data_IF_579301286382
#
_entry.id   IF_579301286382
#
_cell.length_a   1.000
_cell.length_b   1.000
_cell.length_c   1.000
_cell.angle_alpha   90.00
_cell.angle_beta   90.00
_cell.angle_gamma   90.00
#
_symmetry.space_group_name_H-M   'P 1'
#
loop_
_entity.id
_entity.type
_entity.pdbx_description
1 polymer ?
#
# COMPACT_ATOMS: atom_id res chain seq x y z
N UNK A 1 -33.15 28.89 7.78
CA UNK A 1 -31.91 28.66 7.97
C UNK A 1 -31.25 27.53 8.75
N UNK A 2 -30.91 26.08 8.26
CA UNK A 2 -30.75 25.06 8.58
C UNK A 2 -29.75 24.63 9.66
N UNK A 3 -29.43 25.40 10.70
CA UNK A 3 -28.15 25.09 11.46
C UNK A 3 -27.66 23.68 12.13
N UNK A 4 -27.38 22.92 11.08
CA UNK A 4 -26.78 21.47 11.22
C UNK A 4 -25.76 21.68 11.91
N UNK A 5 -25.98 21.19 13.37
CA UNK A 5 -25.35 20.69 14.50
C UNK A 5 -24.14 19.63 14.24
N UNK A 6 -23.08 19.34 13.48
CA UNK A 6 -22.16 18.57 13.79
C UNK A 6 -21.95 17.88 14.73
N UNK A 7 -22.52 17.06 15.75
CA UNK A 7 -22.37 15.49 15.89
C UNK A 7 -20.53 15.54 16.21
N UNK A 8 -19.87 16.36 16.58
CA UNK A 8 -18.68 15.46 16.53
C UNK A 8 -18.52 14.28 17.68
N UNK A 9 -18.14 13.09 17.00
CA UNK A 9 -18.28 11.91 17.20
C UNK A 9 -16.57 11.55 18.24
N UNK A 10 -16.92 12.32 19.49
CA UNK A 10 -15.73 12.09 20.10
C UNK A 10 -14.54 11.03 19.86
N UNK A 11 -15.54 9.61 19.71
CA UNK A 11 -14.75 8.31 19.14
C UNK A 11 -14.12 8.52 18.09
N UNK A 12 -14.40 9.44 16.94
CA UNK A 12 -13.73 9.11 15.46
C UNK A 12 -12.76 10.50 15.81
N UNK A 13 -12.63 11.19 17.06
CA UNK A 13 -11.77 11.92 16.84
C UNK A 13 -10.37 11.07 17.71
N UNK A 14 -10.78 10.53 19.35
CA UNK A 14 -9.59 9.91 19.70
C UNK A 14 -9.41 9.01 18.91
N UNK A 15 -9.87 8.21 18.01
CA UNK A 15 -9.11 7.36 16.55
C UNK A 15 -8.63 7.75 15.96
N UNK A 16 -8.88 8.67 15.53
CA UNK A 16 -7.88 9.64 14.42
C UNK A 16 -6.29 10.30 15.29
N UNK A 17 -6.73 10.92 16.27
CA UNK A 17 -5.31 11.23 16.72
C UNK A 17 -4.19 9.82 17.24
N UNK A 18 -5.00 8.82 17.61
CA UNK A 18 -4.12 7.65 18.16
C UNK A 18 -3.47 7.30 16.82
N UNK A 19 -4.66 7.25 15.64
CA UNK A 19 -3.95 6.77 14.11
C UNK A 19 -2.55 7.97 13.82
N UNK A 20 -2.60 9.23 14.35
CA UNK A 20 -1.62 10.19 13.33
C UNK A 20 -0.83 9.85 14.74
N UNK A 21 -0.80 9.44 15.97
CA UNK A 21 0.66 8.98 17.11
C UNK A 21 1.13 7.87 16.39
N UNK A 22 0.27 6.93 15.89
CA UNK A 22 0.86 5.85 15.78
C UNK A 22 2.00 5.87 14.44
N UNK A 23 0.73 6.71 13.46
CA UNK A 23 2.20 6.68 12.24
C UNK A 23 2.84 7.31 12.28
N UNK A 24 3.29 8.76 13.28
CA UNK A 24 4.58 9.35 13.64
C UNK A 24 5.46 8.27 14.19
N UNK A 25 4.79 7.49 15.32
CA UNK A 25 6.13 6.56 15.78
C UNK A 25 6.61 5.57 14.86
N UNK A 26 5.73 5.23 14.13
CA UNK A 26 6.55 4.46 12.88
C UNK A 26 7.27 5.33 11.92
N UNK A 27 7.19 6.74 11.55
CA UNK A 27 7.82 7.21 10.45
C UNK A 27 9.29 8.08 11.44
N UNK A 28 9.20 8.30 12.82
CA UNK A 28 10.23 8.70 13.75
C UNK A 28 10.98 7.38 14.01
N UNK A 29 11.14 6.46 14.03
CA UNK A 29 11.40 5.29 14.74
C UNK A 29 11.57 4.30 13.46
N UNK A 30 11.39 4.04 12.41
CA UNK A 30 11.78 3.42 11.52
C UNK A 30 13.38 4.19 11.11
N UNK A 31 14.08 3.02 11.15
CA UNK A 31 15.75 3.88 10.43
C UNK A 31 15.37 3.49 9.01
N UNK A 32 16.52 4.74 7.90
CA UNK A 32 16.42 4.73 6.52
C UNK A 32 17.55 3.22 6.51
N UNK A 33 16.71 2.73 5.29
CA UNK A 33 17.44 1.45 4.74
C UNK A 33 17.82 2.51 3.22
N UNK A 34 19.39 2.07 2.71
CA UNK A 34 19.70 2.01 1.37
C UNK A 34 19.65 0.74 0.98
N UNK A 35 18.72 1.28 -0.85
CA UNK A 35 18.63 0.06 -1.53
C UNK A 35 19.66 0.58 -2.43
N UNK A 36 20.67 -0.22 -3.33
CA UNK A 36 21.19 -0.66 -4.22
C UNK A 36 20.67 -1.15 -5.34
N UNK A 37 20.70 -0.53 -6.44
CA UNK A 37 20.24 -1.17 -7.78
C UNK A 37 20.46 -0.71 -8.79
N UNK A 38 21.37 -1.82 -9.43
CA UNK A 38 22.04 -1.50 -10.80
C UNK A 38 23.15 -0.31 -10.83
N UNK A 39 23.54 0.10 -9.63
CA UNK A 39 24.80 1.08 -9.65
C UNK A 39 24.10 2.30 -8.91
N UNK A 40 22.78 2.76 -8.67
CA UNK A 40 22.34 3.72 -8.06
C UNK A 40 21.87 2.84 -6.52
N UNK A 41 22.17 4.30 -5.77
CA UNK A 41 21.72 3.84 -4.17
C UNK A 41 20.39 5.09 -4.18
N UNK A 42 19.74 4.60 -2.67
CA UNK A 42 18.94 5.36 -2.74
C UNK A 42 18.48 5.28 -1.19
N UNK A 43 18.60 5.95 -0.41
CA UNK A 43 17.96 6.03 1.10
C UNK A 43 16.55 6.47 1.36
N UNK A 44 16.29 5.56 2.11
CA UNK A 44 14.39 5.78 2.36
C UNK A 44 13.69 4.96 3.52
N UNK A 45 12.95 5.74 4.24
CA UNK A 45 12.68 4.67 5.64
C UNK A 45 12.18 2.82 5.17
N UNK A 46 12.34 2.07 5.98
CA UNK A 46 11.82 0.66 5.34
C UNK A 46 10.79 0.66 5.15
N UNK A 47 9.51 0.86 6.13
CA UNK A 47 8.41 1.02 5.86
C UNK A 47 8.23 1.82 4.42
N UNK A 48 8.22 2.48 3.57
CA UNK A 48 8.40 2.72 2.35
C UNK A 48 8.74 1.88 1.23
N UNK A 49 9.98 1.07 1.17
CA UNK A 49 10.47 0.29 0.44
C UNK A 49 9.67 -1.29 1.10
N UNK A 50 9.03 -1.55 2.08
CA UNK A 50 8.29 -2.30 2.07
C UNK A 50 6.85 -2.56 1.70
N UNK A 51 6.33 -1.10 1.80
CA UNK A 51 5.03 -0.67 0.78
C UNK A 51 4.87 -1.03 -0.90
N UNK A 52 6.24 -0.69 -1.17
CA UNK A 52 6.85 -0.83 -2.80
C UNK A 52 6.80 -1.64 -2.93
N UNK A 53 7.49 -2.73 -2.11
CA UNK A 53 7.16 -3.76 -2.99
C UNK A 53 6.45 -4.83 -2.83
N UNK A 54 5.53 -4.47 -1.88
CA UNK A 54 3.89 -5.73 -2.01
C UNK A 54 3.66 -5.01 -3.01
N UNK A 55 3.23 -3.71 -3.36
CA UNK A 55 2.54 -3.44 -4.28
C UNK A 55 2.68 -4.46 -5.39
N UNK A 56 4.22 -4.04 -6.05
CA UNK A 56 5.22 -4.65 -6.91
C UNK A 56 4.64 -5.92 -7.16
N UNK A 57 4.68 -6.95 -6.18
CA UNK A 57 3.82 -8.39 -5.74
C UNK A 57 2.91 -8.36 -5.95
N UNK A 58 1.69 -7.56 -5.71
CA UNK A 58 0.76 -7.98 -6.07
C UNK A 58 0.40 -7.23 -7.51
N UNK A 59 1.15 -6.19 -8.45
CA UNK A 59 0.45 -5.99 -9.36
C UNK A 59 1.13 -7.33 -10.44
N UNK A 60 2.13 -7.81 -10.37
CA UNK A 60 3.19 -8.91 -10.71
C UNK A 60 2.50 -10.25 -10.99
N UNK A 61 1.69 -10.43 -9.30
CA UNK A 61 0.66 -11.63 -9.10
C UNK A 61 -0.33 -11.81 -10.11
N UNK A 62 -0.77 -10.55 -9.80
CA UNK A 62 -2.38 -10.06 -10.72
C UNK A 62 -2.10 -10.33 -12.55
N UNK A 63 -0.99 -10.07 -12.69
CA UNK A 63 -0.81 -9.87 -14.12
C UNK A 63 -0.21 -11.34 -14.76
N UNK A 64 0.39 -12.10 -13.52
CA UNK A 64 1.01 -13.26 -13.88
C UNK A 64 -0.41 -14.12 -14.54
N UNK A 65 -1.08 -14.08 -12.95
CA UNK A 65 -2.69 -14.90 -13.35
C UNK A 65 -3.55 -14.29 -14.28
N UNK A 66 -3.64 -13.17 -14.84
CA UNK A 66 -4.18 -12.53 -15.76
C UNK A 66 -3.71 -13.09 -16.93
N UNK A 67 -2.35 -13.29 -17.25
CA UNK A 67 -1.95 -13.94 -18.50
C UNK A 67 -2.38 -15.45 -18.71
N UNK A 68 -2.21 -16.31 -16.94
CA UNK A 68 -2.85 -17.67 -17.31
C UNK A 68 -3.85 -17.90 -17.59
N UNK A 69 -4.74 -16.86 -17.12
CA UNK A 69 -5.99 -17.11 -17.43
C UNK A 69 -6.80 -16.90 -19.08
N UNK A 70 -5.73 -16.26 -19.48
CA UNK A 70 -5.79 -15.65 -21.01
C UNK A 70 -5.25 -17.47 -21.97
N UNK A 71 -4.63 -17.66 -21.23
CA UNK A 71 -3.49 -18.75 -22.00
C UNK A 71 -5.14 -20.05 -21.75
N UNK A 72 -5.59 -20.36 -20.82
CA UNK A 72 -6.10 -21.85 -20.14
C UNK A 72 -7.55 -21.33 -21.16
N UNK A 73 -8.03 -19.85 -21.25
CA UNK A 73 -9.36 -19.64 -22.21
C UNK A 73 -8.97 -19.44 -23.49
N UNK A 74 -8.16 -20.03 -23.82
CA UNK A 74 -8.16 -20.14 -25.17
C UNK A 74 -7.79 -21.54 -26.05
N UNK A 75 -8.44 -22.16 -25.03
CA UNK A 75 -8.60 -23.61 -25.87
C UNK A 75 -9.23 -23.91 -27.07
N UNK A 76 -8.88 -24.71 -28.19
CA UNK A 76 -9.84 -24.66 -29.24
C UNK A 76 -10.77 -25.16 -29.57
N UNK A 77 -11.75 -24.51 -29.75
CA UNK A 77 -13.19 -24.85 -30.24
C UNK A 77 -12.55 -26.00 -31.36
N UNK A 78 -12.80 -27.54 -30.41
CA UNK A 78 -13.32 -28.56 -31.67
C UNK A 78 -14.34 -27.97 -32.91
N UNK A 79 -13.86 -27.48 -33.72
CA UNK A 79 -14.62 -27.51 -35.72
C UNK A 79 -14.65 -29.28 -35.95
#
# INVERSE_FOLDING_TARGET
MANGSKKFNGRLISGGIVTVIALLIVIQNTGSATINFLGWSWSMPLWLILAIMFILGMLLGGAVRAGVRKLRGAAPTKT
#
